data_IF_331653780946
#
_entry.id   IF_331653780946
#
_cell.length_a   1.000
_cell.length_b   1.000
_cell.length_c   1.000
_cell.angle_alpha   90.00
_cell.angle_beta   90.00
_cell.angle_gamma   90.00
#
_symmetry.space_group_name_H-M   'P 1'
#
loop_
_entity.id
_entity.type
_entity.pdbx_description
1 polymer ?
#
# COMPACT_ATOMS: atom_id res chain seq x y z
N UNK A 1 -7.60 6.09 -7.01
CA UNK A 1 -6.41 5.21 -7.79
C UNK A 1 -6.79 5.16 -9.47
N UNK A 2 -5.52 4.82 -10.34
CA UNK A 2 -6.32 5.18 -11.65
C UNK A 2 -7.20 4.24 -12.09
N UNK A 3 -8.00 3.76 -13.01
CA UNK A 3 -8.43 2.81 -13.67
C UNK A 3 -7.26 1.61 -14.48
N UNK A 4 -6.48 0.75 -14.20
CA UNK A 4 -5.74 -0.08 -14.77
C UNK A 4 -6.00 -1.40 -15.20
N UNK A 5 -5.70 -1.66 -16.73
CA UNK A 5 -5.81 -2.70 -17.68
C UNK A 5 -4.68 -3.85 -17.02
N UNK A 6 -5.17 -5.19 -16.54
CA UNK A 6 -3.94 -5.62 -15.96
C UNK A 6 -3.34 -6.64 -17.38
N UNK A 7 -3.78 -7.00 -18.51
CA UNK A 7 -3.82 -7.40 -19.93
C UNK A 7 -2.80 -6.85 -20.62
N UNK A 8 -3.14 -5.30 -20.37
CA UNK A 8 -1.80 -4.71 -21.17
C UNK A 8 -0.64 -4.57 -20.71
N UNK A 9 -0.72 -5.22 -19.64
CA UNK A 9 0.62 -4.54 -18.81
C UNK A 9 1.63 -5.92 -19.11
N UNK A 10 2.87 -5.68 -19.32
CA UNK A 10 4.17 -6.13 -19.38
C UNK A 10 4.42 -7.22 -17.75
N UNK A 11 5.52 -8.34 -17.34
CA UNK A 11 5.33 -8.53 -16.37
C UNK A 11 6.12 -7.64 -15.77
N UNK A 12 7.56 -6.82 -16.46
CA UNK A 12 8.18 -5.97 -15.86
C UNK A 12 7.34 -4.85 -15.14
N UNK A 13 6.00 -4.45 -15.83
CA UNK A 13 5.46 -3.25 -15.41
C UNK A 13 4.71 -3.62 -14.26
N UNK A 14 3.89 -4.89 -14.21
CA UNK A 14 3.77 -5.40 -12.88
C UNK A 14 4.67 -5.66 -11.76
N UNK A 15 5.70 -5.72 -11.74
CA UNK A 15 7.32 -5.67 -10.49
C UNK A 15 7.49 -4.43 -10.14
N UNK A 16 7.07 -3.20 -11.26
CA UNK A 16 7.50 -2.10 -10.80
C UNK A 16 6.15 -1.58 -9.96
N UNK A 17 5.21 -1.76 -10.46
CA UNK A 17 3.88 -1.14 -9.58
C UNK A 17 4.00 -2.18 -8.23
N UNK A 18 3.85 -3.34 -7.91
CA UNK A 18 4.40 -4.28 -6.81
C UNK A 18 5.81 -3.76 -5.53
N UNK A 19 6.68 -3.32 -6.57
CA UNK A 19 8.14 -2.78 -5.89
C UNK A 19 7.18 -1.52 -5.46
N UNK A 20 6.78 -0.39 -5.93
CA UNK A 20 6.77 0.81 -5.42
C UNK A 20 5.58 0.79 -4.56
N UNK A 21 4.53 0.00 -4.38
CA UNK A 21 3.54 -0.06 -3.67
C UNK A 21 3.98 -0.62 -2.05
N UNK A 22 5.05 -2.33 -2.31
CA UNK A 22 6.32 -1.92 -1.15
C UNK A 22 6.66 -1.45 -0.77
N UNK A 23 7.90 -0.01 -1.09
CA UNK A 23 8.41 0.55 -1.24
C UNK A 23 7.47 1.14 0.30
N UNK A 24 6.04 1.96 -0.15
CA UNK A 24 5.37 2.89 0.78
C UNK A 24 4.36 1.97 1.65
N UNK A 25 4.54 0.79 1.20
CA UNK A 25 3.90 -0.13 2.64
C UNK A 25 5.18 -0.33 4.04
N UNK A 26 6.10 -0.06 3.44
CA UNK A 26 7.68 -0.11 4.14
C UNK A 26 8.00 1.04 4.98
N UNK A 27 7.39 2.49 4.02
CA UNK A 27 7.40 3.41 5.03
C UNK A 27 6.39 3.88 5.57
N UNK A 28 5.61 3.31 5.65
CA UNK A 28 4.39 3.66 6.62
C UNK A 28 4.82 3.02 7.96
N UNK A 29 4.27 4.35 8.99
CA UNK A 29 5.04 4.44 10.48
C UNK A 29 3.75 3.44 10.97
N UNK A 30 3.61 1.86 11.09
CA UNK A 30 2.71 1.31 11.27
C UNK A 30 2.40 1.21 12.70
N UNK A 31 3.53 1.65 13.64
CA UNK A 31 3.38 1.71 15.22
C UNK A 31 2.36 2.75 15.47
N UNK A 32 2.36 4.10 15.19
CA UNK A 32 1.68 5.26 15.39
C UNK A 32 0.58 5.35 14.92
N UNK A 33 0.15 5.01 13.80
CA UNK A 33 -1.27 4.35 13.09
C UNK A 33 -1.69 3.53 14.38
N UNK A 34 -1.09 2.16 14.58
CA UNK A 34 -2.12 1.36 15.38
C UNK A 34 -1.93 1.88 16.73
N UNK A 35 -0.74 2.46 16.79
CA UNK A 35 -1.37 3.57 18.82
C UNK A 35 -2.62 4.00 19.17
N UNK A 36 -2.58 5.07 17.87
CA UNK A 36 -3.96 5.91 17.15
C UNK A 36 -5.37 5.00 17.18
N UNK A 37 -5.31 3.77 16.40
CA UNK A 37 -6.40 3.31 15.85
C UNK A 37 -6.90 2.90 17.41
N UNK A 38 -5.78 2.18 18.59
CA UNK A 38 -6.29 1.28 19.75
C UNK A 38 -6.80 2.46 20.95
N UNK A 39 -5.69 3.73 20.71
CA UNK A 39 -6.89 4.79 21.48
C UNK A 39 -8.37 5.57 20.74
N UNK A 40 -8.36 5.36 19.79
CA UNK A 40 -9.96 6.20 19.23
C UNK A 40 -10.74 4.55 18.84
N UNK A 41 -10.68 3.55 19.78
CA UNK A 41 -11.79 2.94 19.57
C UNK A 41 -12.71 3.06 20.53
N UNK A 42 -14.14 3.68 19.91
CA UNK A 42 -15.10 3.72 20.99
C UNK A 42 -15.31 2.44 21.70
N UNK A 43 -15.89 2.63 22.97
CA UNK A 43 -15.71 0.83 23.51
C UNK A 43 -17.43 0.69 22.89
#
# INVERSE_FOLDING_TARGET
MPVINIEDLTEKDKLKMEVDQLKKEVTLERMLILARHCQNQPF
#
